data_IF_074878995729
#
_entry.id   IF_074878995729
#
_cell.length_a   1.000
_cell.length_b   1.000
_cell.length_c   1.000
_cell.angle_alpha   90.00
_cell.angle_beta   90.00
_cell.angle_gamma   90.00
#
_symmetry.space_group_name_H-M   'P 1'
#
loop_
_entity.id
_entity.type
_entity.pdbx_description
1 polymer ?
#
# COMPACT_ATOMS: atom_id res chain seq x y z
N UNK A 1 -16.38 2.81 -27.65
CA UNK A 1 -15.45 2.50 -26.46
C UNK A 1 -15.44 4.09 -25.69
N UNK A 2 -15.18 5.09 -26.20
CA UNK A 2 -14.78 6.32 -25.31
C UNK A 2 -15.88 6.99 -24.92
N UNK A 3 -17.31 6.56 -25.05
CA UNK A 3 -18.52 7.27 -24.87
C UNK A 3 -18.77 6.22 -23.37
N UNK A 4 -18.44 4.99 -23.32
CA UNK A 4 -18.90 3.66 -22.19
C UNK A 4 -17.93 4.49 -21.09
N UNK A 5 -16.81 4.96 -21.40
CA UNK A 5 -15.59 4.85 -20.35
C UNK A 5 -16.00 6.63 -19.60
N UNK A 6 -16.49 7.33 -20.43
CA UNK A 6 -17.10 8.76 -19.95
C UNK A 6 -18.37 8.32 -18.96
N UNK A 7 -19.27 7.58 -19.46
CA UNK A 7 -20.31 7.22 -18.82
C UNK A 7 -19.89 6.95 -17.17
N UNK A 8 -19.00 5.85 -17.56
CA UNK A 8 -18.17 5.15 -15.86
C UNK A 8 -17.72 5.64 -15.81
N UNK A 9 -16.74 6.87 -15.50
CA UNK A 9 -16.37 7.72 -15.22
C UNK A 9 -17.04 8.97 -14.27
N UNK A 10 -18.28 8.84 -15.13
CA UNK A 10 -19.30 9.85 -14.35
C UNK A 10 -19.82 9.00 -13.27
N UNK A 11 -20.63 8.08 -13.71
CA UNK A 11 -21.05 7.22 -12.96
C UNK A 11 -20.24 7.14 -11.33
N UNK A 12 -18.75 6.48 -11.30
CA UNK A 12 -18.11 6.63 -10.25
C UNK A 12 -18.02 8.23 -9.16
N UNK A 13 -17.80 9.29 -10.11
CA UNK A 13 -17.60 10.43 -9.50
C UNK A 13 -18.59 10.77 -8.90
N UNK A 14 -20.20 10.11 -9.19
CA UNK A 14 -21.81 10.49 -8.42
C UNK A 14 -21.42 9.60 -7.14
N UNK A 15 -21.10 8.61 -7.81
CA UNK A 15 -21.01 7.36 -6.30
C UNK A 15 -20.24 7.48 -5.28
N UNK A 16 -19.25 8.57 -5.49
CA UNK A 16 -17.92 9.06 -4.42
C UNK A 16 -18.28 10.40 -3.99
N UNK A 17 -19.38 10.49 -4.13
CA UNK A 17 -19.45 12.56 -3.55
C UNK A 17 -18.99 13.52 -4.18
N UNK A 18 -18.36 13.16 -5.27
CA UNK A 18 -17.55 14.19 -5.33
C UNK A 18 -17.65 15.87 -5.73
N UNK A 19 -16.72 16.83 -4.83
CA UNK A 19 -16.99 17.98 -4.87
C UNK A 19 -15.80 18.92 -5.28
N UNK A 20 -15.72 20.11 -5.56
CA UNK A 20 -14.59 20.94 -5.19
C UNK A 20 -14.16 21.19 -3.84
N UNK A 21 -14.21 20.34 -2.62
CA UNK A 21 -13.70 20.09 -1.58
C UNK A 21 -12.52 18.97 -1.81
N UNK A 22 -13.41 17.89 -2.32
CA UNK A 22 -13.20 16.26 -2.48
C UNK A 22 -13.08 15.74 -4.16
N UNK A 23 -11.80 16.58 -4.83
CA UNK A 23 -11.67 16.26 -6.14
C UNK A 23 -11.70 14.69 -5.85
N UNK A 24 -12.37 14.39 -7.24
CA UNK A 24 -12.35 12.55 -8.17
C UNK A 24 -10.88 12.16 -8.62
N UNK A 25 -10.40 11.12 -8.40
CA UNK A 25 -8.71 10.99 -9.17
C UNK A 25 -9.24 9.99 -9.96
N UNK A 26 -8.97 10.55 -11.58
CA UNK A 26 -9.32 9.75 -12.39
C UNK A 26 -8.43 8.99 -13.25
N UNK A 27 -7.28 9.05 -12.73
CA UNK A 27 -6.50 8.53 -13.30
C UNK A 27 -5.22 8.71 -12.17
N UNK A 28 -4.30 7.83 -12.66
CA UNK A 28 -2.87 7.42 -11.10
C UNK A 28 -1.94 7.33 -12.08
N UNK A 29 -0.37 7.44 -12.11
CA UNK A 29 0.70 6.86 -12.62
C UNK A 29 0.61 7.35 -14.09
N UNK A 30 0.03 8.72 -14.18
CA UNK A 30 0.33 9.71 -15.82
C UNK A 30 1.86 9.79 -15.76
N UNK A 31 2.09 9.88 -16.96
CA UNK A 31 3.38 10.01 -17.50
C UNK A 31 3.66 11.79 -17.46
N UNK A 32 5.18 11.71 -17.36
CA UNK A 32 5.60 13.27 -17.23
C UNK A 32 5.50 13.84 -18.78
N UNK A 33 4.89 13.76 -19.72
CA UNK A 33 4.54 13.70 -20.93
C UNK A 33 2.64 14.41 -20.77
N UNK A 34 2.11 13.59 -20.10
CA UNK A 34 0.84 13.78 -20.21
C UNK A 34 0.60 15.35 -18.94
N UNK A 35 1.18 14.80 -17.95
CA UNK A 35 1.87 16.41 -16.81
C UNK A 35 1.47 17.31 -17.36
N UNK A 36 2.87 17.62 -18.77
CA UNK A 36 2.95 18.36 -19.48
C UNK A 36 2.41 19.13 -20.31
N UNK A 37 1.52 18.41 -21.30
CA UNK A 37 0.36 18.52 -22.24
C UNK A 37 -0.81 19.26 -20.90
N UNK A 38 -0.86 18.46 -20.06
CA UNK A 38 -2.08 19.52 -18.92
C UNK A 38 -1.52 20.62 -18.66
N UNK A 39 -0.16 20.59 -17.99
CA UNK A 39 -0.20 22.21 -17.76
C UNK A 39 0.23 23.17 -18.60
N UNK A 40 0.64 23.02 -19.74
CA UNK A 40 0.66 24.13 -20.90
C UNK A 40 -0.90 24.50 -21.51
N UNK A 41 -1.54 23.07 -21.40
CA UNK A 41 -3.21 23.68 -21.70
C UNK A 41 -4.65 23.49 -20.90
N UNK A 42 -3.57 24.55 -20.05
CA UNK A 42 -4.90 24.66 -18.94
C UNK A 42 -6.05 25.45 -19.26
N UNK A 43 -5.90 26.21 -19.95
CA UNK A 43 -7.18 26.60 -20.63
C UNK A 43 -8.49 25.75 -20.72
N UNK A 44 -7.86 24.46 -21.29
CA UNK A 44 -8.59 23.71 -22.21
C UNK A 44 -9.20 23.02 -20.49
N UNK A 45 -7.85 22.37 -20.03
CA UNK A 45 -7.75 21.50 -18.24
C UNK A 45 -8.41 22.71 -17.39
N UNK A 46 -8.83 23.30 -17.47
CA UNK A 46 -8.86 24.33 -16.10
C UNK A 46 -9.97 23.74 -14.63
N UNK A 47 -10.30 22.68 -14.86
CA UNK A 47 -11.03 22.14 -13.45
C UNK A 47 -10.16 20.90 -13.15
N UNK A 48 -9.13 20.27 -14.43
CA UNK A 48 -8.12 19.24 -13.45
C UNK A 48 -7.17 19.71 -12.89
N UNK A 49 -6.29 18.99 -11.69
CA UNK A 49 -5.61 19.49 -10.86
C UNK A 49 -4.54 18.05 -10.95
N UNK A 50 -3.12 18.50 -11.26
CA UNK A 50 -2.22 17.43 -10.86
C UNK A 50 -1.37 17.77 -9.49
N UNK A 51 -1.57 16.22 -9.20
CA UNK A 51 -1.39 16.10 -7.72
C UNK A 51 -0.34 15.31 -7.80
N UNK A 52 1.05 15.38 -7.15
CA UNK A 52 2.11 14.60 -6.46
C UNK A 52 2.02 13.78 -5.56
N UNK A 53 1.30 12.32 -5.49
CA UNK A 53 0.81 11.21 -4.15
C UNK A 53 2.35 10.21 -4.13
N UNK A 54 2.59 9.87 -2.87
CA UNK A 54 3.54 8.61 -2.56
C UNK A 54 3.03 7.54 -2.63
N UNK A 55 2.84 6.70 -3.34
CA UNK A 55 2.86 5.23 -3.13
C UNK A 55 3.72 3.96 -2.52
N UNK A 56 2.99 3.49 -1.51
CA UNK A 56 4.03 2.48 -1.06
C UNK A 56 4.40 1.54 -2.19
N UNK A 57 5.93 1.22 -2.22
CA UNK A 57 6.02 0.38 -3.39
C UNK A 57 7.21 -1.07 -2.25
N UNK A 58 7.02 -1.74 -2.55
CA UNK A 58 7.05 -3.33 -1.99
C UNK A 58 8.27 -3.97 -3.06
N UNK A 59 9.58 -3.67 -2.90
CA UNK A 59 10.65 -3.92 -4.05
C UNK A 59 10.85 -5.10 -3.91
N UNK A 60 10.92 -5.65 -3.03
CA UNK A 60 11.20 -7.20 -2.71
C UNK A 60 9.93 -7.69 -1.96
N UNK A 61 8.50 -8.22 -2.45
CA UNK A 61 7.47 -8.02 -2.13
C UNK A 61 7.17 -9.55 -2.05
N UNK A 62 8.30 -10.38 -2.12
CA UNK A 62 8.61 -12.08 -1.87
C UNK A 62 9.19 -12.37 -0.16
N UNK A 63 9.57 -11.38 0.06
CA UNK A 63 10.62 -11.19 0.85
C UNK A 63 10.02 -10.96 2.49
N UNK A 64 9.83 -11.87 3.12
CA UNK A 64 8.70 -11.76 4.28
C UNK A 64 7.63 -11.11 4.42
N UNK A 65 6.60 -11.60 3.92
CA UNK A 65 5.51 -10.48 3.40
C UNK A 65 4.65 -10.71 4.81
N UNK A 66 4.66 -11.88 5.39
CA UNK A 66 3.51 -11.86 6.26
C UNK A 66 4.31 -11.13 7.72
N UNK A 67 6.05 -10.38 7.90
CA UNK A 67 6.63 -9.49 8.55
C UNK A 67 6.07 -8.34 8.13
N UNK A 68 6.39 -8.15 7.17
CA UNK A 68 6.95 -6.64 6.05
C UNK A 68 5.74 -6.05 6.89
N UNK A 69 4.36 -6.86 5.60
CA UNK A 69 2.74 -6.65 6.10
C UNK A 69 2.85 -5.45 5.00
N UNK A 70 1.19 -5.05 4.88
CA UNK A 70 0.87 -4.25 3.76
C UNK A 70 -0.03 -3.00 3.81
N UNK A 71 -0.16 -1.86 3.70
CA UNK A 71 -0.97 -0.84 3.56
C UNK A 71 -2.17 -0.92 2.62
N UNK A 72 -3.63 -0.16 3.24
CA UNK A 72 -4.54 -0.32 2.40
C UNK A 72 -5.38 0.79 2.75
N UNK A 73 -6.84 0.89 2.27
CA UNK A 73 -7.94 1.84 2.62
C UNK A 73 -7.78 1.66 3.78
N UNK A 74 -8.11 2.77 4.53
CA UNK A 74 -9.29 3.05 5.94
C UNK A 74 -10.40 2.33 5.96
N UNK A 75 -10.57 1.10 6.69
CA UNK A 75 -11.95 0.76 6.93
C UNK A 75 -12.83 1.83 7.44
N UNK A 76 -14.18 1.80 7.46
CA UNK A 76 -15.19 2.36 8.42
C UNK A 76 -15.02 1.95 9.84
N UNK A 77 -14.92 1.24 10.59
CA UNK A 77 -14.35 0.54 11.77
C UNK A 77 -12.97 1.59 12.06
N UNK A 78 -11.97 1.29 11.62
CA UNK A 78 -10.67 1.65 11.11
C UNK A 78 -10.78 3.54 11.71
N UNK A 79 -11.64 4.06 10.73
CA UNK A 79 -11.76 5.42 10.58
C UNK A 79 -12.67 6.00 11.81
N UNK A 80 -13.84 4.98 12.03
CA UNK A 80 -14.40 5.61 13.51
C UNK A 80 -13.52 5.38 14.73
N UNK A 81 -12.72 4.60 14.86
CA UNK A 81 -11.61 4.88 15.96
C UNK A 81 -10.40 5.72 15.38
N UNK A 82 -10.01 5.90 14.50
CA UNK A 82 -8.96 6.99 14.55
C UNK A 82 -9.21 8.64 14.34
N UNK A 83 -10.07 9.05 13.50
CA UNK A 83 -10.46 10.08 12.91
C UNK A 83 -10.23 11.27 13.62
N UNK A 84 -9.95 10.80 15.15
CA UNK A 84 -9.89 11.75 16.08
C UNK A 84 -8.33 11.80 16.43
N UNK A 85 -8.01 11.26 15.76
CA UNK A 85 -5.89 11.54 15.29
C UNK A 85 -5.21 11.82 14.19
N UNK A 86 -6.64 12.42 13.45
CA UNK A 86 -6.34 13.30 12.01
C UNK A 86 -6.28 12.23 10.69
N UNK A 87 -6.57 10.91 10.95
CA UNK A 87 -7.09 10.27 9.96
C UNK A 87 -8.31 10.89 9.18
N UNK A 88 -8.49 10.40 7.54
CA UNK A 88 -9.33 10.51 6.71
C UNK A 88 -10.43 9.64 6.03
N UNK A 89 -11.16 9.41 5.90
CA UNK A 89 -12.06 8.47 5.00
C UNK A 89 -10.93 7.67 3.77
N UNK A 90 -10.45 8.60 3.58
CA UNK A 90 -9.60 8.12 1.86
C UNK A 90 -8.00 7.93 2.49
N UNK A 91 -7.62 7.60 3.64
CA UNK A 91 -6.25 7.44 4.16
C UNK A 91 -5.98 6.06 3.47
N UNK A 92 -4.95 5.87 3.43
CA UNK A 92 -4.05 3.90 3.03
C UNK A 92 -2.97 3.95 4.62
N UNK A 93 -3.36 3.48 5.42
CA UNK A 93 -2.97 3.29 6.83
C UNK A 93 -2.43 1.25 7.05
N UNK A 94 -1.31 0.90 7.48
CA UNK A 94 -0.38 -0.18 8.14
C UNK A 94 -2.22 -1.30 8.07
N UNK A 95 -2.47 -2.15 7.83
CA UNK A 95 -3.37 -3.56 7.62
C UNK A 95 -2.82 -4.27 8.87
N UNK A 96 -1.36 -4.70 8.66
CA UNK A 96 -0.72 -5.56 8.91
C UNK A 96 0.46 -6.01 9.07
N UNK A 97 1.40 -6.64 10.19
CA UNK A 97 2.92 -6.31 9.93
C UNK A 97 3.37 -5.70 10.54
N UNK A 98 4.53 -5.69 10.05
CA UNK A 98 5.23 -3.83 10.53
C UNK A 98 4.95 -2.41 9.91
N UNK A 99 4.11 -2.99 8.97
CA UNK A 99 3.19 -1.78 8.70
C UNK A 99 2.26 -0.89 8.94
N UNK A 100 1.18 -1.80 9.67
CA UNK A 100 0.56 -1.73 11.04
C UNK A 100 1.12 -1.54 12.14
N UNK A 101 2.12 -2.27 12.98
CA UNK A 101 2.51 -1.48 13.91
C UNK A 101 3.05 -0.62 14.09
N UNK A 102 3.63 -0.55 13.27
CA UNK A 102 5.03 1.44 13.48
C UNK A 102 3.81 2.27 12.32
N UNK A 103 3.07 2.12 12.14
CA UNK A 103 1.98 2.97 11.20
C UNK A 103 2.19 4.38 11.75
N UNK A 104 2.33 4.61 13.15
CA UNK A 104 2.88 5.94 13.65
C UNK A 104 4.28 6.56 13.44
N UNK A 105 5.05 5.67 12.88
CA UNK A 105 6.57 6.14 12.62
C UNK A 105 6.34 6.08 11.01
N UNK A 106 5.52 5.16 10.43
CA UNK A 106 6.35 5.36 8.81
C UNK A 106 5.50 6.31 8.21
N UNK A 107 3.90 7.02 8.72
CA UNK A 107 3.30 7.76 8.22
C UNK A 107 3.98 8.66 7.65
N UNK A 108 4.35 9.56 8.62
CA UNK A 108 4.99 10.75 8.61
C UNK A 108 3.92 12.37 8.95
N UNK A 109 3.81 13.08 8.45
CA UNK A 109 3.21 14.37 8.29
C UNK A 109 2.32 14.80 7.59
N UNK A 110 1.29 15.29 7.18
CA UNK A 110 0.81 15.71 5.79
C UNK A 110 0.89 17.06 6.17
N UNK A 111 1.40 17.93 4.82
CA UNK A 111 1.17 18.87 4.64
C UNK A 111 0.26 19.35 4.56
N UNK A 112 -0.17 21.06 4.34
CA UNK A 112 -1.20 21.62 4.33
C UNK A 112 -1.02 22.49 3.17
N UNK A 113 -2.08 23.26 2.42
CA UNK A 113 -2.15 23.76 1.10
C UNK A 113 -3.48 24.33 1.08
N UNK A 114 -3.41 25.82 1.26
CA UNK A 114 -4.67 26.69 1.01
C UNK A 114 -5.05 26.75 -0.28
N UNK A 115 -6.36 26.61 -0.71
CA UNK A 115 -6.67 26.47 -2.59
C UNK A 115 -7.49 27.97 -2.07
N UNK A 116 -7.34 29.06 -3.03
CA UNK A 116 -8.44 30.43 -3.29
C UNK A 116 -9.14 29.93 -4.21
N UNK A 117 -10.35 29.89 -4.47
CA UNK A 117 -11.51 29.83 -5.80
C UNK A 117 -12.12 30.82 -5.72
N UNK A 118 -11.81 31.26 -7.38
CA UNK A 118 -13.28 32.61 -7.49
C UNK A 118 -14.69 32.10 -7.38
N UNK A 119 -15.52 32.68 -7.61
CA UNK A 119 -17.40 32.53 -7.16
C UNK A 119 -17.34 31.51 -8.83
N UNK A 120 -16.78 31.64 -9.69
CA UNK A 120 -17.67 30.28 -10.68
C UNK A 120 -16.41 29.14 -10.08
N UNK A 121 -15.56 28.68 -9.30
CA UNK A 121 -15.18 27.27 -9.01
C UNK A 121 -13.51 27.46 -9.56
N UNK A 122 -12.92 28.66 -10.30
CA UNK A 122 -11.73 28.51 -10.90
C UNK A 122 -10.88 28.84 -9.56
N UNK A 123 -9.52 27.90 -9.04
CA UNK A 123 -8.87 27.75 -8.67
C UNK A 123 -7.68 29.26 -9.12
N UNK A 124 -7.67 30.81 -7.80
CA UNK A 124 -7.36 31.59 -8.34
C UNK A 124 -6.00 31.94 -7.73
N UNK A 125 -5.50 30.96 -6.78
CA UNK A 125 -4.35 31.29 -5.88
C UNK A 125 -3.99 29.15 -4.77
N UNK A 126 -2.94 29.43 -4.89
CA UNK A 126 -2.65 28.17 -4.29
C UNK A 126 -0.84 28.36 -3.45
N UNK A 127 -1.21 28.36 -2.12
CA UNK A 127 -0.22 28.62 -1.34
C UNK A 127 0.38 27.53 -0.56
N UNK A 128 1.15 27.20 -0.56
CA UNK A 128 1.50 26.21 0.64
C UNK A 128 1.80 26.57 1.60
N UNK A 129 0.99 26.00 2.89
CA UNK A 129 1.68 26.53 4.34
C UNK A 129 2.11 25.80 5.63
N UNK A 130 2.04 24.75 4.92
CA UNK A 130 3.11 23.50 5.64
C UNK A 130 3.46 22.29 4.71
N UNK A 131 4.51 22.50 4.76
CA UNK A 131 5.30 21.07 4.01
C UNK A 131 5.10 19.67 4.34
N UNK A 132 4.96 18.95 3.70
CA UNK A 132 4.84 17.40 4.27
C UNK A 132 6.21 17.01 4.98
N UNK A 133 5.99 15.95 6.03
CA UNK A 133 6.90 15.45 6.21
C UNK A 133 7.01 13.77 5.98
N UNK A 134 8.22 13.57 5.94
CA UNK A 134 8.25 12.32 5.91
C UNK A 134 8.31 11.19 7.00
N UNK A 135 7.58 10.06 6.92
CA UNK A 135 7.93 9.34 8.26
C UNK A 135 9.07 8.76 8.49
N UNK A 136 9.66 8.70 9.79
CA UNK A 136 10.38 7.47 10.06
C UNK A 136 11.35 6.37 9.29
N UNK A 137 12.21 6.08 8.84
CA UNK A 137 12.50 4.93 8.70
C UNK A 137 12.81 3.83 9.41
N UNK A 138 12.60 2.77 9.74
CA UNK A 138 12.67 1.39 10.26
C UNK A 138 13.53 0.12 9.70
N UNK A 139 14.68 0.09 11.03
CA UNK A 139 15.47 -0.92 10.54
C UNK A 139 14.85 -2.45 11.03
N UNK A 140 14.75 -3.24 10.58
CA UNK A 140 14.93 -4.94 11.09
C UNK A 140 15.91 -5.15 11.28
N UNK A 141 16.23 -6.52 12.18
CA UNK A 141 17.21 -6.91 12.23
C UNK A 141 16.64 -8.52 11.40
N UNK A 142 16.17 -8.63 10.59
CA UNK A 142 15.80 -9.55 9.64
C UNK A 142 16.95 -9.31 8.37
N UNK A 143 17.94 -10.40 8.29
CA UNK A 143 18.94 -10.58 7.52
C UNK A 143 18.11 -11.03 5.80
N UNK A 144 18.54 -9.97 4.98
CA UNK A 144 17.36 -10.87 3.54
C UNK A 144 18.08 -11.64 3.09
N UNK A 145 19.16 -12.59 3.02
CA UNK A 145 19.53 -13.53 2.46
C UNK A 145 19.40 -14.65 3.42
N UNK A 146 19.39 -14.80 4.58
CA UNK A 146 19.26 -15.86 5.06
C UNK A 146 17.61 -15.74 5.35
N UNK A 147 16.94 -15.39 5.33
CA UNK A 147 15.73 -14.70 5.27
C UNK A 147 14.91 -15.54 4.23
N UNK A 148 16.01 -14.95 3.00
CA UNK A 148 15.34 -15.77 1.84
C UNK A 148 15.76 -17.21 1.69
N UNK A 149 17.01 -17.80 2.17
CA UNK A 149 17.05 -18.97 2.39
C UNK A 149 16.16 -19.83 3.12
N UNK A 150 15.90 -19.24 4.79
CA UNK A 150 15.02 -19.85 5.08
C UNK A 150 13.61 -20.21 4.87
N UNK A 151 12.84 -19.06 3.78
CA UNK A 151 11.95 -19.02 2.69
C UNK A 151 11.64 -20.24 2.35
N UNK A 152 12.95 -20.58 1.48
CA UNK A 152 13.05 -21.70 0.33
C UNK A 152 13.59 -22.89 1.17
N UNK A 153 13.97 -22.89 1.92
CA UNK A 153 14.07 -24.49 2.94
C UNK A 153 13.08 -24.81 3.23
N UNK A 154 11.97 -24.01 3.48
CA UNK A 154 10.55 -23.87 4.48
C UNK A 154 9.85 -24.62 3.37
N UNK A 155 9.86 -24.13 2.46
CA UNK A 155 8.72 -24.34 0.97
C UNK A 155 9.01 -25.82 0.89
N UNK A 156 10.86 -26.20 0.20
CA UNK A 156 11.20 -27.72 0.22
C UNK A 156 10.96 -28.35 0.94
N UNK A 157 10.77 -28.33 2.10
CA UNK A 157 10.16 -29.35 3.46
C UNK A 157 9.20 -29.85 3.32
N UNK A 158 7.88 -28.69 2.99
CA UNK A 158 6.75 -28.99 2.71
C UNK A 158 6.39 -29.89 1.62
N UNK A 159 7.01 -29.37 0.44
CA UNK A 159 7.04 -30.37 -1.16
C UNK A 159 7.79 -31.69 -0.72
N UNK A 160 8.14 -31.75 -0.20
CA UNK A 160 9.52 -33.09 0.42
C UNK A 160 8.19 -34.07 1.28
N UNK A 161 7.75 -33.37 2.17
CA UNK A 161 6.80 -34.15 3.13
C UNK A 161 5.63 -34.36 2.79
N UNK A 162 5.06 -33.50 1.46
CA UNK A 162 3.80 -33.61 0.78
C UNK A 162 4.78 -35.67 -0.30
N UNK A 163 5.37 -34.86 -1.18
CA UNK A 163 5.74 -35.97 -1.58
C UNK A 163 6.30 -37.35 -0.99
N UNK A 164 6.97 -37.30 -0.22
CA UNK A 164 7.49 -38.88 0.80
C UNK A 164 5.96 -39.75 1.42
N UNK A 165 4.39 -38.41 0.98
CA UNK A 165 3.68 -39.07 2.02
C UNK A 165 2.67 -39.74 0.66
N UNK A 166 2.70 -39.08 -0.30
CA UNK A 166 2.29 -39.65 -1.70
C UNK A 166 1.90 -41.49 -1.69
N UNK A 167 0.37 -41.38 -1.92
CA UNK A 167 0.15 -42.57 -2.09
C UNK A 167 0.37 -44.07 -0.88
N UNK A 168 0.47 -42.90 0.16
CA UNK A 168 0.31 -43.67 2.23
C UNK A 168 -0.45 -42.78 2.88
N UNK A 169 -1.63 -43.64 3.75
CA UNK A 169 -2.48 -43.30 4.13
C UNK A 169 -1.76 -42.58 5.47
N UNK A 170 -1.29 -41.27 5.39
CA UNK A 170 -0.24 -40.34 6.01
C UNK A 170 -0.55 -38.96 6.45
N UNK A 171 -0.09 -38.71 7.66
CA UNK A 171 -0.78 -37.20 8.10
C UNK A 171 -0.08 -36.00 7.42
N UNK A 172 1.24 -36.34 6.87
CA UNK A 172 1.88 -35.83 5.62
C UNK A 172 1.57 -35.19 4.41
N UNK A 173 0.57 -36.01 4.14
CA UNK A 173 -0.24 -35.51 2.53
C UNK A 173 -0.86 -34.76 2.55
N UNK A 174 -1.32 -34.16 4.19
CA UNK A 174 -2.69 -33.07 4.06
C UNK A 174 -1.29 -31.58 4.70
N UNK A 175 0.19 -31.64 4.40
CA UNK A 175 0.68 -30.66 5.32
C UNK A 175 0.57 -29.27 4.12
N UNK A 176 -0.31 -28.15 4.85
CA UNK A 176 -0.84 -27.44 3.98
C UNK A 176 0.24 -25.86 4.27
N UNK A 177 1.14 -25.96 5.12
CA UNK A 177 1.30 -25.05 5.49
C UNK A 177 2.89 -25.40 7.05
N UNK A 178 3.60 -24.29 7.61
CA UNK A 178 4.35 -24.10 8.25
C UNK A 178 5.10 -23.01 8.61
N UNK A 179 6.01 -22.64 9.69
CA UNK A 179 6.52 -21.61 9.78
C UNK A 179 8.05 -22.11 10.26
N UNK A 180 8.95 -20.95 10.28
CA UNK A 180 10.45 -21.24 10.93
C UNK A 180 10.51 -19.60 11.51
N UNK A 181 11.32 -20.04 12.03
CA UNK A 181 12.02 -18.77 12.96
C UNK A 181 13.15 -18.99 12.98
N UNK A 182 14.56 -17.96 13.06
CA UNK A 182 15.70 -17.54 13.47
C UNK A 182 16.51 -16.53 14.15
N UNK A 183 16.91 -16.72 15.55
CA UNK A 183 16.95 -15.89 16.06
C UNK A 183 18.20 -16.20 17.31
N UNK A 184 18.92 -15.04 17.03
CA UNK A 184 20.23 -14.85 17.70
C UNK A 184 20.06 -14.93 19.38
N UNK A 185 20.33 -15.97 20.05
CA UNK A 185 20.82 -16.38 21.23
C UNK A 185 21.04 -15.58 22.00
N UNK A 186 22.04 -14.68 21.79
CA UNK A 186 22.90 -13.95 22.19
C UNK A 186 22.09 -12.83 22.62
N UNK A 187 21.32 -11.92 21.99
CA UNK A 187 20.70 -11.18 22.20
C UNK A 187 19.25 -10.76 21.73
N UNK A 188 18.58 -12.25 21.31
CA UNK A 188 17.38 -12.22 20.69
C UNK A 188 16.80 -11.83 20.18
N UNK A 189 17.31 -11.19 18.97
CA UNK A 189 17.31 -10.51 17.99
C UNK A 189 16.78 -11.56 16.77
N UNK A 190 15.36 -11.83 15.92
CA UNK A 190 14.78 -11.98 14.86
C UNK A 190 15.34 -11.93 13.60
N UNK A 191 16.46 -12.91 12.99
CA UNK A 191 17.29 -12.96 12.04
C UNK A 191 16.39 -13.40 10.89
N UNK A 192 15.38 -14.39 10.84
CA UNK A 192 14.22 -14.48 9.82
C UNK A 192 13.75 -15.21 10.52
N UNK A 193 12.32 -14.83 9.71
CA UNK A 193 11.26 -15.62 10.09
C UNK A 193 10.15 -15.29 8.70
N UNK A 194 9.77 -17.00 8.52
CA UNK A 194 9.28 -17.44 7.40
C UNK A 194 7.99 -18.04 8.05
N UNK A 195 6.61 -17.75 6.69
CA UNK A 195 5.19 -18.86 7.04
C UNK A 195 5.37 -19.33 5.48
N UNK A 196 4.49 -20.35 5.09
CA UNK A 196 3.93 -20.93 3.87
C UNK A 196 2.63 -21.20 4.42
N UNK A 197 1.69 -21.01 3.29
CA UNK A 197 1.77 -20.56 2.45
C UNK A 197 2.50 -18.87 1.92
N UNK A 198 3.12 -18.32 1.43
CA UNK A 198 3.29 -17.21 0.95
C UNK A 198 2.91 -16.64 0.16
N UNK A 199 3.07 -15.25 -0.14
CA UNK A 199 2.33 -14.30 -0.92
C UNK A 199 3.68 -13.41 -1.70
N UNK A 200 2.90 -12.57 -2.36
CA UNK A 200 3.73 -11.20 -2.90
C UNK A 200 3.25 -10.11 -2.79
N UNK A 201 3.96 -9.18 -1.70
CA UNK A 201 3.04 -7.61 -1.60
C UNK A 201 2.97 -6.95 -2.49
N UNK A 202 4.18 -7.08 -3.60
CA UNK A 202 4.00 -6.10 -4.99
C UNK A 202 2.94 -6.33 -5.77
N UNK A 203 2.08 -7.90 -5.81
CA UNK A 203 1.00 -8.24 -6.61
C UNK A 203 -0.01 -8.69 -5.91
N UNK A 204 -0.42 -8.32 -4.41
CA UNK A 204 -1.17 -8.37 -3.97
C UNK A 204 -2.48 -8.16 -4.30
N UNK A 205 -2.79 -6.70 -4.53
CA UNK A 205 -3.64 -6.04 -4.74
C UNK A 205 -4.44 -7.03 -6.51
N UNK A 206 -3.86 -7.13 -7.00
CA UNK A 206 -4.35 -8.02 -8.67
C UNK A 206 -4.38 -9.38 -7.72
N UNK A 207 -3.77 -9.65 -7.03
CA UNK A 207 -4.53 -11.23 -6.51
C UNK A 207 -5.65 -11.68 -5.95
N UNK A 208 -6.45 -10.39 -5.57
CA UNK A 208 -7.45 -10.58 -5.30
C UNK A 208 -9.23 -10.27 -5.61
#
# INVERSE_FOLDING_TARGET
ADALKIVSVRNQMRAEDYSFKYPYTFATGVSDDTVAVITENRAAFGYVSITNTTERAYLQGDLAPHVVGRVGAISATQYAALKDSGYKLNDVLGQFGIEAALESELRGEFGKREITYSSGGKVTSVVDTVAPQAGNTVYLTIQSDLQRAVQQALQKNIDDVKQKAKGRDSEGANCTGGAAIVMDVRNGAVLAMASAPTFNLATYAQDL
#
